data_IF_215997809867
#
_entry.id   IF_215997809867
#
_cell.length_a   1.000
_cell.length_b   1.000
_cell.length_c   1.000
_cell.angle_alpha   90.00
_cell.angle_beta   90.00
_cell.angle_gamma   90.00
#
_symmetry.space_group_name_H-M   'P 1'
#
loop_
_entity.id
_entity.type
_entity.pdbx_description
1 polymer ?
#
# COMPACT_ATOMS: atom_id res chain seq x y z
N UNK A 1 28.38 13.33 -9.46
CA UNK A 1 28.46 11.70 -9.35
C UNK A 1 29.62 10.99 -8.41
N UNK A 2 30.30 11.14 -8.30
CA UNK A 2 31.80 10.90 -8.00
C UNK A 2 31.16 10.36 -6.15
N UNK A 3 31.21 11.23 -5.47
CA UNK A 3 30.68 11.10 -4.20
C UNK A 3 29.76 10.28 -3.28
N UNK A 4 28.42 10.10 -4.26
CA UNK A 4 27.21 9.54 -3.99
C UNK A 4 27.91 7.52 -4.81
N UNK A 5 28.34 7.55 -5.63
CA UNK A 5 29.16 5.77 -5.38
C UNK A 5 30.34 5.74 -4.36
N UNK A 6 31.01 6.66 -4.25
CA UNK A 6 31.53 6.16 -2.55
C UNK A 6 30.69 5.93 -1.36
N UNK A 7 30.10 6.53 -1.08
CA UNK A 7 28.99 6.76 -0.38
C UNK A 7 27.92 5.03 -0.07
N UNK A 8 28.17 4.73 -1.59
CA UNK A 8 27.24 3.61 -1.43
C UNK A 8 27.87 2.24 -1.84
N UNK A 9 29.28 2.89 -2.25
CA UNK A 9 30.18 1.60 -1.96
C UNK A 9 30.14 0.61 -0.45
N UNK A 10 30.64 2.50 0.65
CA UNK A 10 30.89 2.08 1.87
C UNK A 10 29.85 1.73 2.17
N UNK A 11 28.38 1.82 2.48
CA UNK A 11 27.62 1.64 2.58
C UNK A 11 27.35 -0.06 2.85
N UNK A 12 27.94 -0.09 1.13
CA UNK A 12 27.28 -1.78 1.12
C UNK A 12 28.46 -2.68 1.36
N UNK A 13 29.37 -1.85 1.79
CA UNK A 13 31.00 -3.16 2.36
C UNK A 13 30.41 -3.73 3.83
N UNK A 14 29.88 -2.14 4.60
CA UNK A 14 29.64 -2.11 6.43
C UNK A 14 28.54 -3.06 6.44
N UNK A 15 27.35 -3.16 5.20
CA UNK A 15 26.36 -3.70 5.76
C UNK A 15 26.49 -5.16 5.12
N UNK A 16 26.20 -6.58 5.68
CA UNK A 16 25.64 -7.40 4.87
C UNK A 16 24.54 -7.72 3.66
N UNK A 17 24.81 -7.31 2.96
CA UNK A 17 23.43 -7.15 1.61
C UNK A 17 23.21 -8.49 1.02
N UNK A 18 22.28 -8.60 0.74
CA UNK A 18 21.87 -10.03 -0.32
C UNK A 18 21.12 -9.62 -1.47
N UNK A 19 21.98 -10.12 -2.78
CA UNK A 19 21.30 -9.66 -3.99
C UNK A 19 19.79 -10.89 -4.04
N UNK A 20 18.80 -10.05 -4.70
CA UNK A 20 17.33 -10.74 -4.04
C UNK A 20 17.83 -11.88 -5.49
N UNK A 21 17.14 -13.01 -5.71
CA UNK A 21 16.85 -13.65 -6.64
C UNK A 21 15.48 -12.96 -7.75
N UNK A 22 15.94 -13.47 -9.26
CA UNK A 22 14.58 -12.76 -9.94
C UNK A 22 13.03 -13.10 -9.56
N UNK A 23 13.13 -14.04 -8.53
CA UNK A 23 11.75 -14.78 -7.55
C UNK A 23 11.66 -14.28 -6.89
N UNK A 24 12.28 -13.80 -6.47
CA UNK A 24 11.58 -12.75 -4.91
C UNK A 24 11.43 -11.26 -5.20
N UNK A 25 11.82 -10.91 -6.39
CA UNK A 25 11.87 -9.92 -6.92
C UNK A 25 10.40 -9.66 -7.50
N UNK A 26 9.97 -10.43 -8.15
CA UNK A 26 8.97 -10.88 -9.06
C UNK A 26 7.70 -11.12 -7.36
N UNK A 27 8.02 -11.85 -6.49
CA UNK A 27 7.30 -11.62 -5.65
C UNK A 27 6.92 -10.91 -5.08
N UNK A 28 7.75 -9.89 -4.88
CA UNK A 28 7.55 -8.68 -4.00
C UNK A 28 6.83 -7.56 -5.21
N UNK A 29 7.13 -7.30 -6.29
CA UNK A 29 6.24 -6.82 -7.39
C UNK A 29 5.15 -7.22 -7.55
N UNK A 30 4.89 -9.20 -7.17
CA UNK A 30 3.37 -8.96 -7.37
C UNK A 30 2.60 -8.52 -6.12
N UNK A 31 3.47 -8.23 -4.77
CA UNK A 31 2.65 -8.29 -3.88
C UNK A 31 2.76 -6.57 -3.44
N UNK A 32 3.84 -5.66 -4.28
CA UNK A 32 3.12 -4.60 -4.20
C UNK A 32 2.09 -4.26 -5.11
N UNK A 33 1.76 -4.67 -6.16
CA UNK A 33 0.72 -4.12 -7.36
C UNK A 33 -0.67 -5.01 -6.87
N UNK A 34 -0.57 -6.48 -5.97
CA UNK A 34 -1.96 -6.62 -5.55
C UNK A 34 -2.00 -5.36 -4.22
N UNK A 35 -1.59 -4.65 -3.22
CA UNK A 35 -1.78 -3.86 -2.76
C UNK A 35 -1.95 -2.61 -2.96
N UNK A 36 -1.46 -2.29 -4.42
CA UNK A 36 -2.21 -1.11 -5.18
C UNK A 36 -3.55 -1.19 -5.57
N UNK A 37 -3.81 -2.41 -5.88
CA UNK A 37 -4.97 -2.64 -6.42
C UNK A 37 -6.13 -2.42 -5.56
N UNK A 38 -6.06 -3.24 -4.04
CA UNK A 38 -6.54 -3.22 -3.18
C UNK A 38 -6.96 -1.68 -2.84
N UNK A 39 -5.85 -0.88 -2.87
CA UNK A 39 -6.04 0.72 -1.99
C UNK A 39 -6.73 1.09 -3.06
N UNK A 40 -6.30 1.14 -4.08
CA UNK A 40 -7.41 2.02 -5.42
C UNK A 40 -8.91 2.02 -5.24
N UNK A 41 -9.13 0.52 -4.89
CA UNK A 41 -10.46 0.37 -5.28
C UNK A 41 -11.44 0.78 -3.92
N UNK A 42 -10.64 0.48 -2.50
CA UNK A 42 -10.88 1.17 -1.34
C UNK A 42 -10.85 2.57 -1.38
N UNK A 43 -9.74 3.27 -2.20
CA UNK A 43 -10.28 5.25 -2.59
C UNK A 43 -10.70 5.36 -3.33
N UNK A 44 -11.51 4.93 -4.51
CA UNK A 44 -12.72 5.00 -5.35
C UNK A 44 -13.76 4.94 -4.26
N UNK A 45 -14.16 3.93 -3.32
CA UNK A 45 -15.66 3.61 -2.70
C UNK A 45 -15.32 4.22 -1.60
N UNK A 46 -14.45 4.56 -0.67
CA UNK A 46 -14.62 4.74 0.87
C UNK A 46 -15.65 5.94 1.12
N UNK A 47 -16.04 6.83 0.30
CA UNK A 47 -16.94 7.45 0.40
C UNK A 47 -18.83 7.13 0.64
N UNK A 48 -18.89 5.26 0.35
CA UNK A 48 -19.88 4.86 0.84
C UNK A 48 -19.98 3.74 1.93
N UNK A 49 -20.35 2.96 2.22
CA UNK A 49 -20.19 2.10 3.09
C UNK A 49 -19.76 0.94 2.43
N UNK A 50 -18.54 0.85 2.64
CA UNK A 50 -17.39 -0.68 1.65
C UNK A 50 -17.28 -1.26 3.34
N UNK A 51 -17.56 -2.96 2.58
CA UNK A 51 -17.54 -3.52 3.24
C UNK A 51 -15.77 -4.28 2.94
N UNK A 52 -15.30 -4.98 3.85
CA UNK A 52 -14.24 -6.13 3.24
C UNK A 52 -14.91 -6.69 2.24
N UNK A 53 -15.83 -7.57 2.40
CA UNK A 53 -15.83 -8.41 1.40
C UNK A 53 -16.50 -7.68 -0.26
N UNK A 54 -16.41 -6.44 -0.08
CA UNK A 54 -16.84 -5.96 -1.00
C UNK A 54 -15.55 -6.21 -2.09
N UNK A 55 -14.51 -5.59 -1.35
CA UNK A 55 -12.97 -5.47 -1.90
C UNK A 55 -12.62 -7.15 -2.22
N UNK A 56 -12.73 -8.00 -1.02
CA UNK A 56 -12.23 -9.84 -1.63
C UNK A 56 -13.55 -9.84 -3.32
N UNK A 57 -14.83 -9.70 -3.44
CA UNK A 57 -15.32 -9.80 -4.39
C UNK A 57 -14.72 -8.86 -5.83
N UNK A 58 -14.62 -8.07 -5.26
CA UNK A 58 -13.94 -7.11 -6.89
C UNK A 58 -12.78 -7.70 -7.17
N UNK A 59 -11.71 -7.95 -6.03
CA UNK A 59 -10.26 -8.51 -6.22
C UNK A 59 -10.30 -10.64 -6.67
N UNK A 60 -11.31 -10.84 -6.28
CA UNK A 60 -11.68 -12.51 -6.75
C UNK A 60 -10.81 -13.01 -5.38
N UNK A 61 -10.60 -12.55 -4.71
CA UNK A 61 -9.86 -13.21 -3.16
C UNK A 61 -11.00 -13.67 -2.26
N UNK A 62 -10.77 -14.83 -1.17
CA UNK A 62 -11.70 -14.85 -0.34
C UNK A 62 -11.84 -13.73 0.75
N UNK A 63 -12.88 -13.51 1.61
CA UNK A 63 -12.70 -12.67 2.40
C UNK A 63 -11.70 -13.14 3.76
N UNK A 64 -11.37 -14.37 3.62
CA UNK A 64 -10.70 -14.21 5.16
C UNK A 64 -9.05 -14.16 4.84
N UNK A 65 -8.55 -14.61 3.07
CA UNK A 65 -7.32 -14.41 2.40
C UNK A 65 -7.14 -12.63 2.75
N UNK A 66 -8.02 -12.00 2.27
CA UNK A 66 -8.02 -10.34 2.81
C UNK A 66 -7.85 -9.92 3.94
N UNK A 67 -8.48 -10.59 4.63
CA UNK A 67 -8.81 -10.19 6.13
C UNK A 67 -7.46 -10.25 6.69
N UNK A 68 -6.57 -11.11 6.49
CA UNK A 68 -5.40 -11.85 6.74
C UNK A 68 -3.96 -10.82 5.74
N UNK A 69 -4.39 -11.00 4.79
CA UNK A 69 -3.38 -10.13 4.42
C UNK A 69 -3.76 -8.72 4.44
N UNK A 70 -4.85 -8.03 4.71
CA UNK A 70 -5.04 -6.61 5.19
C UNK A 70 -3.87 -6.86 6.69
N UNK A 71 -3.94 -7.01 7.57
CA UNK A 71 -3.56 -7.22 9.11
C UNK A 71 -2.16 -7.04 8.79
N UNK A 72 -1.79 -7.97 7.90
CA UNK A 72 -0.13 -8.11 7.68
C UNK A 72 0.56 -7.29 7.18
N UNK A 73 -0.24 -6.51 6.28
CA UNK A 73 0.30 -5.67 5.19
C UNK A 73 0.43 -3.94 6.25
N UNK A 74 -0.64 -4.31 6.68
CA UNK A 74 -1.29 -2.47 6.64
C UNK A 74 -1.49 -2.22 8.33
N UNK A 75 -1.13 -3.79 8.79
CA UNK A 75 -0.71 -3.31 10.68
C UNK A 75 -2.18 -2.55 11.44
N UNK A 76 -3.53 -2.83 10.60
CA UNK A 76 -4.52 -2.18 11.08
C UNK A 76 -5.27 -3.15 10.68
N UNK A 77 -6.72 -2.99 11.13
CA UNK A 77 -7.72 -3.37 10.65
C UNK A 77 -8.36 -2.82 9.91
N UNK A 78 -9.18 -3.49 8.70
CA UNK A 78 -9.99 -2.83 7.23
C UNK A 78 -11.00 -1.63 7.81
N UNK A 79 -11.86 -1.49 9.15
CA UNK A 79 -12.56 -0.76 9.69
C UNK A 79 -11.84 0.38 10.01
N UNK A 80 -10.41 0.61 10.92
CA UNK A 80 -9.69 1.12 11.39
C UNK A 80 -9.16 2.34 10.36
N UNK A 81 -8.34 1.18 9.41
CA UNK A 81 -7.94 1.68 7.62
C UNK A 81 -9.31 2.88 7.20
N UNK A 82 -10.26 2.56 7.09
CA UNK A 82 -11.32 3.12 6.29
C UNK A 82 -11.71 4.21 7.06
N UNK A 83 -11.28 4.44 8.60
CA UNK A 83 -11.99 5.53 9.56
C UNK A 83 -11.06 6.97 9.31
N UNK A 84 -9.75 5.87 9.17
CA UNK A 84 -8.60 7.16 9.18
C UNK A 84 -8.88 7.48 8.03
N UNK A 85 -8.79 6.75 7.22
CA UNK A 85 -8.87 7.38 5.64
C UNK A 85 -10.19 8.74 4.99
N UNK A 86 -11.32 8.40 6.33
CA UNK A 86 -12.17 9.18 6.00
C UNK A 86 -11.81 10.26 6.54
N UNK A 87 -11.57 10.10 7.75
CA UNK A 87 -11.08 11.10 9.00
C UNK A 87 -10.15 12.24 7.82
N UNK A 88 -8.76 11.80 7.93
CA UNK A 88 -7.56 12.50 6.78
C UNK A 88 -8.38 13.15 5.94
N UNK A 89 -9.22 12.47 4.55
CA UNK A 89 -10.01 13.18 4.11
C UNK A 89 -10.95 14.41 4.18
N UNK A 90 -11.53 14.02 5.01
CA UNK A 90 -12.21 15.25 5.89
C UNK A 90 -11.42 16.39 6.14
N UNK A 91 -10.90 15.97 6.91
CA UNK A 91 -9.38 17.29 7.39
C UNK A 91 -8.25 18.13 6.45
N UNK A 92 -8.24 17.07 5.20
CA UNK A 92 -7.75 17.64 3.87
C UNK A 92 -8.39 18.61 3.43
N UNK A 93 -9.93 17.91 3.34
CA UNK A 93 -11.13 19.15 2.84
C UNK A 93 -11.38 20.39 3.53
N UNK A 94 -11.27 20.12 4.44
CA UNK A 94 -11.72 21.26 5.05
C UNK A 94 -10.42 21.95 5.10
N UNK A 95 -9.09 22.07 5.70
CA UNK A 95 -8.16 23.22 5.36
C UNK A 95 -7.18 23.03 4.16
N UNK A 96 -7.47 22.30 2.80
CA UNK A 96 -7.00 22.83 1.55
C UNK A 96 -7.36 22.88 0.32
N UNK A 97 -9.13 22.57 0.46
CA UNK A 97 -9.87 22.14 -0.34
C UNK A 97 -9.78 20.88 -1.12
N UNK A 98 -10.38 20.31 -2.29
CA UNK A 98 -9.97 18.75 -2.52
C UNK A 98 -8.79 18.36 -3.26
N UNK A 99 -7.82 17.72 -3.02
CA UNK A 99 -6.75 17.47 -3.77
C UNK A 99 -7.34 16.98 -5.13
N UNK A 100 -6.33 17.49 -6.34
CA UNK A 100 -6.83 17.45 -7.43
C UNK A 100 -5.94 15.97 -7.49
N UNK A 101 -6.16 14.72 -8.23
CA UNK A 101 -5.88 13.47 -8.26
C UNK A 101 -4.69 13.37 -7.99
N UNK A 102 -3.53 12.47 -7.52
CA UNK A 102 -2.58 12.15 -7.47
C UNK A 102 -2.42 11.62 -8.83
N UNK A 103 -1.83 11.53 -9.97
CA UNK A 103 -1.44 11.19 -11.43
C UNK A 103 -0.75 9.88 -11.41
N UNK A 104 -2.02 9.07 -12.21
CA UNK A 104 -1.61 7.73 -12.60
C UNK A 104 -0.34 7.00 -12.69
#
# INVERSE_FOLDING_TARGET
MSLLNLLFFHITTAVPYRIPSEAELNKAYMKTKKMRSILSYIEANYQEKLLLSDVARHEHLSVTYLLHFFTENFGLNFQEYLSNLRYLNNVFKKNYGYPQTIPS
#
